data_IF_998753263457
#
_entry.id   IF_998753263457
#
_cell.length_a   1.000
_cell.length_b   1.000
_cell.length_c   1.000
_cell.angle_alpha   90.00
_cell.angle_beta   90.00
_cell.angle_gamma   90.00
#
_symmetry.space_group_name_H-M   'P 1'
#
loop_
_entity.id
_entity.type
_entity.pdbx_description
1 polymer ?
#
# COMPACT_ATOMS: atom_id res chain seq x y z
N UNK A 1 25.93 42.61 8.31
CA UNK A 1 24.68 41.44 8.05
C UNK A 1 25.05 39.88 8.63
N UNK A 2 24.10 38.99 9.04
CA UNK A 2 24.60 37.91 9.41
C UNK A 2 23.93 37.45 8.03
N UNK A 3 23.57 36.55 7.28
CA UNK A 3 23.54 35.67 6.08
C UNK A 3 22.80 34.41 6.71
N UNK A 4 21.89 33.56 6.12
CA UNK A 4 21.42 32.42 6.32
C UNK A 4 22.77 31.83 6.45
N UNK A 5 23.57 31.52 5.77
CA UNK A 5 24.26 30.43 5.58
C UNK A 5 24.96 30.17 6.76
N UNK A 6 25.91 31.88 7.18
CA UNK A 6 26.63 32.09 8.52
C UNK A 6 26.06 31.70 9.58
N UNK A 7 24.49 32.13 9.40
CA UNK A 7 23.36 31.25 10.60
C UNK A 7 23.06 29.93 11.02
N UNK A 8 23.22 29.10 9.88
CA UNK A 8 23.31 27.93 9.62
C UNK A 8 24.60 27.03 10.09
N UNK A 9 25.58 27.83 9.53
CA UNK A 9 26.67 27.29 9.80
C UNK A 9 27.10 27.47 11.33
N UNK A 10 26.82 28.72 12.50
CA UNK A 10 26.76 28.91 13.52
C UNK A 10 26.24 27.87 14.42
N UNK A 11 24.84 27.53 14.15
CA UNK A 11 24.17 26.55 14.60
C UNK A 11 24.90 25.03 14.44
N UNK A 12 25.54 25.22 13.39
CA UNK A 12 26.48 23.45 13.19
C UNK A 12 27.31 23.37 14.36
N UNK A 13 27.91 24.63 14.49
CA UNK A 13 29.37 24.38 15.57
C UNK A 13 28.74 23.80 17.22
N UNK A 14 27.59 24.10 17.64
CA UNK A 14 26.56 23.42 18.37
C UNK A 14 25.95 21.40 18.42
N UNK A 15 26.18 21.60 17.03
CA UNK A 15 25.45 20.04 16.62
C UNK A 15 24.12 20.46 16.04
N UNK A 16 23.69 21.46 15.83
CA UNK A 16 22.61 21.62 15.11
C UNK A 16 22.35 21.35 14.05
N UNK A 17 20.89 20.59 13.35
CA UNK A 17 21.11 20.13 11.96
C UNK A 17 20.29 21.48 11.53
N UNK A 18 20.57 21.60 10.10
CA UNK A 18 20.66 22.51 9.50
C UNK A 18 18.97 22.89 9.10
N UNK A 19 17.96 22.15 9.37
CA UNK A 19 16.88 22.10 9.28
C UNK A 19 16.09 22.60 10.27
N UNK A 20 16.70 22.06 11.56
CA UNK A 20 16.37 22.29 13.14
C UNK A 20 16.67 23.98 13.32
N UNK A 21 17.59 24.23 12.69
CA UNK A 21 18.35 25.99 13.03
C UNK A 21 17.29 26.36 11.88
N UNK A 22 17.02 26.55 10.66
CA UNK A 22 16.47 26.86 10.15
C UNK A 22 14.79 27.65 10.28
N UNK A 23 14.46 26.12 11.53
CA UNK A 23 13.33 26.18 12.30
C UNK A 23 13.48 27.21 13.17
N UNK A 24 14.68 27.56 14.47
CA UNK A 24 14.47 28.21 15.18
C UNK A 24 14.46 29.79 15.11
N UNK A 25 15.01 29.44 13.54
CA UNK A 25 15.50 31.40 13.28
C UNK A 25 14.18 31.69 12.11
N UNK A 26 13.05 30.84 12.32
CA UNK A 26 12.24 31.37 11.21
C UNK A 26 11.41 32.60 11.68
N UNK A 27 10.92 33.02 13.13
CA UNK A 27 11.11 34.17 13.48
C UNK A 27 11.85 35.28 13.64
N UNK A 28 13.22 35.40 13.02
CA UNK A 28 14.48 36.21 13.38
C UNK A 28 14.19 36.57 12.10
N UNK A 29 14.65 38.15 12.39
CA UNK A 29 15.21 39.10 11.02
C UNK A 29 17.03 38.89 10.91
N UNK A 30 17.02 37.87 10.25
CA UNK A 30 18.74 37.58 10.40
C UNK A 30 19.98 38.99 10.21
N UNK A 31 19.52 39.64 9.23
CA UNK A 31 20.25 40.99 8.95
C UNK A 31 21.17 41.83 9.45
N UNK A 32 20.15 41.85 11.05
CA UNK A 32 21.19 42.71 12.36
C UNK A 32 20.76 41.79 13.35
N UNK A 33 20.92 40.04 13.13
CA UNK A 33 20.93 39.29 14.20
C UNK A 33 22.33 39.02 14.77
N UNK A 34 22.61 39.46 16.41
CA UNK A 34 23.35 38.86 17.22
C UNK A 34 23.64 37.80 17.36
N UNK A 35 25.09 37.17 17.59
CA UNK A 35 24.99 35.84 17.60
C UNK A 35 24.20 35.26 19.18
N UNK A 36 24.30 36.51 20.28
CA UNK A 36 23.26 35.93 21.23
C UNK A 36 21.95 36.12 21.01
N UNK A 37 21.28 36.81 19.81
CA UNK A 37 19.77 36.48 19.58
C UNK A 37 20.06 34.84 18.78
N UNK A 38 20.67 34.70 18.09
CA UNK A 38 20.56 32.98 17.37
C UNK A 38 20.85 32.03 18.47
N UNK A 39 21.99 32.07 19.23
CA UNK A 39 21.59 31.50 20.61
C UNK A 39 20.32 31.55 21.22
N UNK A 40 19.73 32.64 21.54
CA UNK A 40 18.29 32.64 22.47
C UNK A 40 17.12 31.98 21.28
N UNK A 41 17.08 32.00 20.39
CA UNK A 41 16.72 31.30 19.27
C UNK A 41 16.57 29.75 19.70
N UNK A 42 17.86 29.16 19.20
CA UNK A 42 18.48 27.58 19.00
C UNK A 42 17.58 27.33 20.50
N UNK A 43 17.96 28.00 21.69
CA UNK A 43 17.82 27.36 22.61
C UNK A 43 16.20 27.39 22.95
N UNK A 44 15.53 28.27 22.84
CA UNK A 44 14.05 28.39 22.85
C UNK A 44 13.57 27.06 22.00
N UNK A 45 13.74 26.70 20.65
CA UNK A 45 13.15 25.92 20.21
C UNK A 45 14.08 24.56 20.63
N UNK A 46 14.75 24.33 21.62
CA UNK A 46 15.53 23.49 21.87
C UNK A 46 14.36 22.59 23.26
N UNK A 47 13.39 22.98 23.62
CA UNK A 47 13.08 22.83 24.73
C UNK A 47 11.53 22.71 24.61
N UNK A 48 10.36 22.84 24.57
CA UNK A 48 8.87 22.46 24.64
C UNK A 48 8.87 22.41 23.18
N UNK A 49 9.21 23.18 22.35
CA UNK A 49 8.90 23.05 20.66
C UNK A 49 9.63 21.87 20.08
N UNK A 50 11.13 21.45 20.24
CA UNK A 50 11.58 20.01 19.95
C UNK A 50 10.83 18.89 20.56
N UNK A 51 10.58 18.97 21.82
CA UNK A 51 9.80 17.47 22.24
C UNK A 51 8.07 17.73 21.81
N UNK A 52 7.92 18.37 21.93
CA UNK A 52 6.34 18.31 21.22
C UNK A 52 6.19 18.26 19.24
N UNK A 53 7.05 18.98 18.56
CA UNK A 53 7.43 18.19 17.38
C UNK A 53 8.10 16.52 17.13
N UNK A 54 8.91 16.03 18.43
CA UNK A 54 9.11 14.28 18.00
C UNK A 54 8.15 14.10 18.75
N UNK A 55 6.79 14.46 19.27
CA UNK A 55 5.89 13.65 19.89
C UNK A 55 4.87 13.30 18.68
N UNK A 56 4.53 14.64 18.29
CA UNK A 56 3.95 14.67 16.45
C UNK A 56 4.37 13.92 15.33
N UNK A 57 5.76 13.84 15.52
CA UNK A 57 6.22 12.70 14.33
C UNK A 57 6.33 11.40 14.79
N UNK A 58 6.23 11.04 16.21
CA UNK A 58 6.46 9.67 16.64
C UNK A 58 4.66 9.44 16.30
N UNK A 59 3.56 10.02 16.80
CA UNK A 59 2.51 9.61 16.54
C UNK A 59 2.11 9.82 14.42
N UNK A 60 2.80 10.42 14.12
CA UNK A 60 2.51 10.57 12.64
C UNK A 60 2.84 9.01 12.05
N UNK A 61 4.25 9.14 12.30
CA UNK A 61 5.05 7.62 11.76
C UNK A 61 3.92 6.49 12.79
N UNK A 62 3.82 6.35 13.90
CA UNK A 62 2.66 5.46 14.52
C UNK A 62 0.96 5.40 13.54
N UNK A 63 0.80 6.46 13.20
CA UNK A 63 -0.43 6.29 12.36
C UNK A 63 -0.23 5.73 10.64
N UNK A 64 0.69 5.89 10.14
CA UNK A 64 1.53 5.80 8.70
C UNK A 64 2.02 4.21 8.96
N UNK A 65 2.48 3.58 10.36
CA UNK A 65 2.70 2.16 10.10
C UNK A 65 1.42 1.39 10.42
N UNK A 66 0.56 1.75 11.64
CA UNK A 66 -0.78 1.49 11.46
C UNK A 66 -1.66 0.82 10.39
N UNK A 67 -1.92 2.20 9.35
CA UNK A 67 -2.02 2.15 8.16
C UNK A 67 -1.73 1.34 7.11
N UNK A 68 -0.49 1.38 6.83
CA UNK A 68 0.50 -0.21 6.27
C UNK A 68 -0.12 -1.28 6.47
N UNK A 69 -0.16 -1.71 7.89
CA UNK A 69 0.08 -2.90 8.54
C UNK A 69 -1.73 -3.35 7.85
N UNK A 70 -2.65 -2.16 8.35
CA UNK A 70 -3.70 -2.64 7.84
C UNK A 70 -3.92 -2.90 6.45
N UNK A 71 -3.74 -2.28 4.97
CA UNK A 71 -3.57 -2.53 4.03
C UNK A 71 -3.08 -3.90 3.82
N UNK A 72 -1.81 -4.02 4.36
CA UNK A 72 -1.20 -5.46 4.39
C UNK A 72 -1.96 -6.88 4.08
N UNK A 73 -3.02 -6.45 5.48
CA UNK A 73 -3.76 -7.24 6.30
C UNK A 73 -4.72 -7.46 5.08
N UNK A 74 -5.44 -6.69 4.52
CA UNK A 74 -6.23 -6.53 3.63
C UNK A 74 -6.18 -6.94 2.18
N UNK A 75 -4.75 -6.91 1.77
CA UNK A 75 -4.28 -7.58 0.73
C UNK A 75 -4.44 -8.81 0.86
N UNK A 76 -3.68 -10.16 1.90
CA UNK A 76 -3.69 -10.94 2.57
C UNK A 76 -5.16 -11.67 2.57
N UNK A 77 -6.03 -10.83 2.98
CA UNK A 77 -7.53 -11.57 3.33
C UNK A 77 -7.98 -11.72 1.99
N UNK A 78 -8.26 -10.57 0.98
CA UNK A 78 -8.61 -10.87 -0.65
C UNK A 78 -7.66 -11.77 -1.80
N UNK A 79 -6.33 -11.78 -1.31
CA UNK A 79 -6.35 -13.06 -1.78
C UNK A 79 -6.36 -14.01 -1.23
N UNK A 80 -6.22 -14.53 -0.27
CA UNK A 80 -6.91 -15.77 0.52
C UNK A 80 -8.60 -15.94 -0.27
N UNK A 81 -9.24 -14.71 0.01
CA UNK A 81 -10.43 -14.63 -0.80
C UNK A 81 -10.53 -15.46 -2.27
N UNK A 82 -9.82 -14.78 -3.06
CA UNK A 82 -10.02 -14.95 -4.51
C UNK A 82 -9.40 -16.51 -4.68
N UNK A 83 -8.43 -16.84 -4.10
CA UNK A 83 -7.78 -18.15 -4.00
C UNK A 83 -8.91 -19.55 -3.64
N UNK A 84 -9.56 -19.06 -2.43
CA UNK A 84 -10.96 -19.73 -2.12
C UNK A 84 -11.72 -19.73 -3.00
N UNK A 85 -12.34 -18.57 -3.92
CA UNK A 85 -13.13 -18.49 -4.31
C UNK A 85 -13.08 -19.27 -5.81
N UNK A 86 -11.41 -19.17 -6.82
CA UNK A 86 -11.07 -19.85 -7.65
C UNK A 86 -11.28 -21.62 -7.49
N UNK A 87 -11.07 -21.72 -6.41
CA UNK A 87 -11.09 -23.49 -5.67
C UNK A 87 -12.39 -23.96 -5.77
N UNK A 88 -13.59 -23.32 -5.06
CA UNK A 88 -14.94 -23.16 -5.22
C UNK A 88 -15.45 -23.34 -6.82
N UNK A 89 -14.88 -22.38 -7.56
CA UNK A 89 -15.36 -22.19 -9.07
C UNK A 89 -14.51 -23.73 -10.12
N UNK A 90 -13.52 -24.26 -9.34
CA UNK A 90 -12.64 -25.24 -9.55
C UNK A 90 -13.68 -26.78 -9.34
N UNK A 91 -13.94 -26.28 -8.35
CA UNK A 91 -15.04 -27.51 -7.87
C UNK A 91 -15.97 -27.79 -8.20
N UNK A 92 -17.06 -26.72 -8.63
CA UNK A 92 -18.01 -26.60 -8.75
C UNK A 92 -18.11 -26.86 -10.21
N UNK A 93 -17.46 -26.39 -10.76
CA UNK A 93 -16.70 -26.53 -12.89
C UNK A 93 -16.43 -28.23 -12.84
N UNK A 94 -15.58 -29.09 -11.70
CA UNK A 94 -15.58 -30.51 -12.49
C UNK A 94 -16.59 -31.54 -11.90
N UNK A 95 -17.34 -31.05 -11.31
CA UNK A 95 -18.84 -32.00 -10.63
C UNK A 95 -19.72 -31.41 -11.37
N UNK A 96 -20.50 -30.22 -11.67
CA UNK A 96 -21.36 -29.91 -12.57
C UNK A 96 -20.92 -29.68 -13.73
N UNK A 97 -19.84 -29.75 -14.45
CA UNK A 97 -19.81 -30.09 -16.09
C UNK A 97 -20.46 -30.95 -16.44
N UNK A 98 -19.65 -32.44 -15.90
CA UNK A 98 -19.62 -33.62 -16.49
C UNK A 98 -21.34 -34.28 -16.12
N UNK A 99 -22.03 -33.79 -15.19
CA UNK A 99 -23.50 -33.55 -14.93
C UNK A 99 -24.36 -32.92 -15.68
N UNK A 100 -23.83 -32.03 -16.28
CA UNK A 100 -24.40 -31.29 -17.44
C UNK A 100 -24.25 -31.67 -18.69
N UNK A 101 -22.74 -32.30 -18.43
CA UNK A 101 -22.74 -33.18 -20.42
C UNK A 101 -23.58 -33.97 -20.31
N UNK A 102 -23.33 -35.08 -19.03
CA UNK A 102 -24.41 -36.12 -19.26
C UNK A 102 -26.15 -35.81 -19.05
N UNK A 103 -26.55 -35.49 -18.88
CA UNK A 103 -27.83 -35.12 -19.02
C UNK A 103 -28.23 -34.13 -20.33
N UNK A 104 -27.52 -33.59 -20.50
CA UNK A 104 -27.59 -33.13 -22.23
C UNK A 104 -27.60 -34.16 -23.39
N UNK A 105 -26.70 -34.76 -23.78
CA UNK A 105 -26.55 -35.99 -24.17
C UNK A 105 -27.51 -36.72 -24.35
N UNK A 106 -28.15 -37.38 -23.02
CA UNK A 106 -28.71 -37.64 -23.07
C UNK A 106 -30.32 -37.50 -23.50
N UNK A 107 -30.89 -35.91 -23.45
CA UNK A 107 -31.42 -34.89 -23.93
C UNK A 107 -31.52 -34.81 -25.15
N UNK A 108 -30.04 -34.78 -25.91
CA UNK A 108 -29.70 -34.28 -27.45
C UNK A 108 -30.82 -35.40 -28.50
N UNK A 109 -30.72 -36.94 -28.32
CA UNK A 109 -31.77 -37.60 -29.10
C UNK A 109 -33.04 -37.26 -28.99
N UNK A 110 -33.87 -36.64 -28.31
CA UNK A 110 -34.62 -36.27 -28.34
C UNK A 110 -35.05 -34.87 -28.63
N UNK A 111 -34.07 -34.27 -29.19
CA UNK A 111 -34.17 -32.88 -29.43
C UNK A 111 -34.08 -31.56 -28.78
N UNK A 112 -33.37 -32.02 -27.87
CA UNK A 112 -33.02 -31.02 -26.92
C UNK A 112 -31.81 -30.01 -28.03
N UNK A 113 -31.66 -28.76 -28.17
CA UNK A 113 -30.30 -28.39 -28.62
C UNK A 113 -30.84 -26.80 -28.00
N UNK A 114 -29.67 -26.35 -27.25
CA UNK A 114 -29.41 -25.14 -26.74
C UNK A 114 -27.92 -24.90 -26.88
N UNK A 115 -27.88 -23.60 -27.59
CA UNK A 115 -26.47 -23.19 -28.20
C UNK A 115 -26.13 -22.31 -26.85
N UNK A 116 -26.46 -22.17 -26.00
CA UNK A 116 -25.62 -22.17 -24.44
C UNK A 116 -24.45 -23.25 -23.86
N UNK A 117 -25.55 -24.43 -23.55
CA UNK A 117 -25.05 -25.35 -23.31
C UNK A 117 -24.11 -26.16 -24.18
N UNK A 118 -23.75 -26.09 -25.43
CA UNK A 118 -22.42 -26.18 -26.95
C UNK A 118 -22.05 -25.36 -26.38
N UNK A 119 -21.76 -24.00 -25.85
CA UNK A 119 -21.46 -23.23 -26.20
C UNK A 119 -20.35 -23.55 -25.05
N UNK A 120 -20.61 -23.49 -23.57
CA UNK A 120 -20.24 -23.98 -22.34
C UNK A 120 -19.47 -24.88 -22.40
N UNK A 121 -20.12 -26.42 -22.71
CA UNK A 121 -19.25 -27.05 -23.07
C UNK A 121 -18.16 -27.76 -23.92
N UNK A 122 -17.81 -26.80 -24.97
CA UNK A 122 -16.91 -26.48 -25.95
C UNK A 122 -15.64 -25.94 -25.23
N UNK A 123 -15.94 -24.39 -24.51
CA UNK A 123 -15.38 -23.54 -23.42
C UNK A 123 -14.56 -24.58 -22.55
N UNK A 124 -15.23 -25.59 -21.80
CA UNK A 124 -14.81 -26.39 -20.91
C UNK A 124 -13.69 -27.50 -21.37
N UNK A 125 -14.05 -28.17 -22.26
CA UNK A 125 -12.96 -29.13 -23.24
C UNK A 125 -11.96 -28.14 -23.89
N UNK A 126 -11.82 -27.19 -24.05
CA UNK A 126 -10.88 -26.52 -24.57
C UNK A 126 -10.28 -25.98 -23.71
N UNK A 127 -10.55 -25.62 -22.35
CA UNK A 127 -9.63 -25.19 -21.00
C UNK A 127 -9.37 -26.61 -20.67
N UNK A 128 -9.82 -27.50 -20.85
CA UNK A 128 -9.37 -29.06 -20.02
C UNK A 128 -7.88 -29.55 -21.37
N UNK A 129 -8.25 -29.26 -22.21
CA UNK A 129 -7.34 -29.83 -23.39
C UNK A 129 -5.98 -28.86 -23.06
N UNK A 130 -5.80 -27.75 -23.21
CA UNK A 130 -5.30 -26.50 -22.51
C UNK A 130 -4.36 -26.98 -20.96
N UNK A 131 -4.51 -27.07 -19.92
CA UNK A 131 -4.46 -27.47 -19.39
C UNK A 131 -3.63 -28.79 -19.14
N UNK A 132 -4.04 -29.94 -20.05
CA UNK A 132 -3.24 -31.00 -20.42
C UNK A 132 -1.69 -30.58 -21.05
N UNK A 133 -1.70 -29.43 -22.43
CA UNK A 133 -0.99 -28.99 -22.82
C UNK A 133 0.41 -28.97 -22.26
N UNK A 134 0.60 -27.61 -20.95
CA UNK A 134 1.20 -26.94 -20.07
C UNK A 134 1.86 -27.61 -19.18
N UNK A 135 1.66 -29.19 -18.63
CA UNK A 135 2.29 -29.83 -18.13
C UNK A 135 2.98 -31.44 -18.63
N UNK A 136 3.22 -31.25 -19.89
CA UNK A 136 3.64 -32.22 -20.37
C UNK A 136 5.25 -31.49 -20.95
#
# INVERSE_FOLDING_TARGET
MVTKKEANEFAQKYNWTIKDAERAYANITLENATEQELITALLAFAGPELLERQRLQAAQKAQVTKKKNYIEKIEADFASKIEEADRQVSELRSTFLPLIAKLYNFAKPFGLKDPWIEALLVTYNNFLSNQNDEVA
#
